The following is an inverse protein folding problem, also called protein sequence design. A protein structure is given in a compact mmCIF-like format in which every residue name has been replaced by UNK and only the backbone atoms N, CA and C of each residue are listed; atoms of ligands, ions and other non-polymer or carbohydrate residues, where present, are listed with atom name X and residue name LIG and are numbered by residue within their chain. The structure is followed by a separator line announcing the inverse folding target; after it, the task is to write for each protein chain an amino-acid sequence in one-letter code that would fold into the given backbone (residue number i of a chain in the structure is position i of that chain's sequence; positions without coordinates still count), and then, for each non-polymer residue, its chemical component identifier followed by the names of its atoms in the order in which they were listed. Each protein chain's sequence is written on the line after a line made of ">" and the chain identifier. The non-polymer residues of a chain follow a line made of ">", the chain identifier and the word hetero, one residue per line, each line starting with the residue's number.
data_IF_040596316097
#
_entry.id   IF_040596316097
#
_cell.length_a   1.000
_cell.length_b   1.000
_cell.length_c   1.000
_cell.angle_alpha   90.00
_cell.angle_beta   90.00
_cell.angle_gamma   90.00
#
_symmetry.space_group_name_H-M   'P 1'
#
loop_
_entity.id
_entity.type
_entity.pdbx_description
1 polymer ?
#
# COMPACT_ATOMS: atom_id res chain seq x y z
N UNK A 1 -16.35 -10.35 -9.80
CA UNK A 1 -14.82 -10.73 -8.97
C UNK A 1 -15.42 -10.60 -8.14
N UNK A 2 -14.27 -11.50 -6.52
CA UNK A 2 -14.45 -11.14 -5.46
C UNK A 2 -12.73 -11.25 -5.11
N UNK A 3 -13.38 -10.19 -4.05
CA UNK A 3 -11.90 -9.63 -3.41
C UNK A 3 -11.55 -10.00 -2.21
N UNK A 4 -10.71 -11.05 -2.30
CA UNK A 4 -10.48 -11.57 -0.85
C UNK A 4 -9.10 -11.04 -0.48
N UNK A 5 -9.30 -10.22 1.12
CA UNK A 5 -8.34 -9.80 1.28
C UNK A 5 -7.36 -11.00 2.14
N UNK A 6 -6.38 -11.47 2.14
CA UNK A 6 -5.41 -12.59 3.30
C UNK A 6 -4.26 -11.96 4.12
N UNK A 7 -4.56 -11.54 5.11
CA UNK A 7 -3.11 -11.08 6.46
C UNK A 7 -2.38 -12.48 6.33
N UNK A 8 -1.50 -12.30 5.81
CA UNK A 8 -0.22 -13.30 6.13
C UNK A 8 0.23 -13.04 7.91
N UNK A 9 -0.25 -14.01 8.61
CA UNK A 9 -0.26 -13.78 10.18
C UNK A 9 1.26 -15.07 10.19
N UNK A 10 1.18 -15.98 9.87
CA UNK A 10 1.88 -17.24 9.88
C UNK A 10 2.62 -17.90 8.69
N UNK A 11 1.96 -18.66 7.83
CA UNK A 11 2.36 -18.90 6.33
C UNK A 11 1.83 -18.69 5.42
N UNK A 12 2.30 -18.28 4.42
CA UNK A 12 1.78 -17.90 3.62
C UNK A 12 0.73 -19.02 2.66
N UNK A 13 1.30 -20.53 2.63
CA UNK A 13 0.32 -21.45 2.11
C UNK A 13 -0.91 -21.50 3.36
N UNK A 14 -1.11 -21.94 4.26
CA UNK A 14 -2.12 -21.88 5.58
C UNK A 14 -3.05 -20.99 5.43
N UNK A 15 -1.90 -19.24 5.12
CA UNK A 15 -3.20 -18.81 5.44
C UNK A 15 -3.97 -18.22 4.23
N UNK A 16 -3.13 -18.66 3.15
CA UNK A 16 -4.26 -18.16 1.92
C UNK A 16 -5.23 -19.72 1.75
N UNK A 17 -4.79 -20.90 1.89
CA UNK A 17 -5.88 -21.96 2.31
C UNK A 17 -6.75 -21.83 2.46
N UNK A 18 -7.36 -21.30 3.80
CA UNK A 18 -7.62 -20.66 4.84
C UNK A 18 -8.94 -19.74 4.55
N UNK A 19 -7.97 -18.84 3.76
CA UNK A 19 -8.89 -17.48 3.11
C UNK A 19 -9.51 -18.29 1.75
N UNK A 20 -9.04 -19.17 1.62
CA UNK A 20 -10.07 -19.82 -0.29
C UNK A 20 -11.14 -20.83 0.52
N UNK A 21 -11.04 -21.16 1.66
CA UNK A 21 -11.91 -22.29 1.92
C UNK A 21 -13.24 -22.11 1.47
N UNK A 22 -13.39 -20.85 2.19
CA UNK A 22 -15.34 -20.58 2.38
C UNK A 22 -16.03 -19.94 1.10
N UNK A 23 -15.00 -20.11 -0.38
CA UNK A 23 -15.22 -19.13 -1.16
C UNK A 23 -16.33 -19.72 -2.31
N UNK A 24 -17.50 -19.32 -2.60
CA UNK A 24 -18.27 -19.70 -3.12
C UNK A 24 -17.88 -20.30 -4.84
N UNK A 25 -17.45 -21.46 -5.66
CA UNK A 25 -16.72 -21.86 -6.65
C UNK A 25 -17.10 -21.61 -7.93
N UNK A 26 -17.85 -20.73 -7.74
CA UNK A 26 -18.75 -19.97 -9.15
C UNK A 26 -18.13 -18.54 -9.54
N UNK A 27 -17.59 -18.13 -8.58
CA UNK A 27 -16.69 -16.32 -9.07
C UNK A 27 -15.10 -16.60 -9.26
N UNK A 28 -14.59 -15.42 -9.87
CA UNK A 28 -13.43 -15.29 -9.94
C UNK A 28 -12.88 -14.37 -8.93
N UNK A 29 -11.89 -14.90 -8.40
CA UNK A 29 -11.16 -14.64 -7.64
C UNK A 29 -10.06 -13.73 -7.67
N UNK A 30 -9.93 -12.68 -6.73
CA UNK A 30 -8.98 -11.50 -6.93
C UNK A 30 -8.00 -12.01 -5.57
N UNK A 31 -7.02 -12.83 -5.35
CA UNK A 31 -6.43 -13.06 -4.26
C UNK A 31 -5.32 -11.74 -3.53
N UNK A 32 -5.58 -10.81 -2.65
CA UNK A 32 -4.75 -10.01 -2.11
C UNK A 32 -4.15 -10.74 -1.10
N UNK A 33 -2.61 -10.87 -0.96
CA UNK A 33 -2.42 -11.66 0.35
C UNK A 33 -1.61 -10.07 0.92
N UNK A 34 -1.54 -10.07 1.65
CA UNK A 34 -1.20 -8.86 2.72
C UNK A 34 -0.09 -9.24 4.05
N UNK A 35 1.04 -9.08 3.30
CA UNK A 35 2.24 -9.19 4.09
C UNK A 35 2.64 -8.12 5.03
N UNK A 36 2.45 -8.59 6.09
CA UNK A 36 2.73 -7.43 7.27
C UNK A 36 4.35 -7.28 7.45
N UNK A 37 4.70 -6.29 6.84
CA UNK A 37 5.95 -5.98 6.81
C UNK A 37 6.29 -4.35 7.21
N UNK A 38 7.32 -3.53 7.98
CA UNK A 38 7.83 -2.62 7.93
C UNK A 38 8.93 -2.24 6.56
N UNK A 39 10.05 -3.16 5.69
CA UNK A 39 10.33 -2.62 4.93
C UNK A 39 9.78 -2.70 3.57
N UNK A 40 9.73 -1.84 2.99
CA UNK A 40 9.15 -1.80 1.93
C UNK A 40 10.28 -2.36 0.58
N UNK A 41 11.33 -2.40 0.72
CA UNK A 41 11.92 -2.99 -0.12
C UNK A 41 12.70 -4.95 0.43
N UNK A 42 11.73 -5.33 0.77
CA UNK A 42 12.13 -6.52 1.76
C UNK A 42 11.27 -7.24 0.52
N UNK A 43 11.89 -8.49 0.47
CA UNK A 43 11.89 -9.65 -0.92
C UNK A 43 10.81 -10.72 0.14
N UNK A 44 10.31 -10.66 -0.33
CA UNK A 44 8.86 -11.80 -0.05
C UNK A 44 8.70 -12.99 -1.28
N UNK A 45 8.24 -14.07 -0.88
CA UNK A 45 8.37 -15.11 -1.18
C UNK A 45 6.69 -14.65 -2.31
N UNK A 46 6.68 -15.29 -3.20
CA UNK A 46 5.34 -14.89 -4.20
C UNK A 46 3.99 -15.85 -3.89
N UNK A 47 3.54 -15.38 -3.13
CA UNK A 47 1.99 -15.92 -2.78
C UNK A 47 1.55 -16.92 -3.75
N UNK A 48 1.31 -16.63 -5.25
CA UNK A 48 0.65 -16.88 -6.39
C UNK A 48 1.35 -18.97 -6.77
N UNK A 49 2.70 -18.80 -5.92
CA UNK A 49 3.05 -20.41 -5.90
C UNK A 49 1.87 -21.15 -5.01
N UNK A 50 1.66 -20.74 -3.82
CA UNK A 50 0.89 -21.01 -2.81
C UNK A 50 -0.94 -21.13 -3.49
N UNK A 51 -1.20 -20.99 -4.63
CA UNK A 51 -2.53 -20.69 -4.95
C UNK A 51 -2.48 -21.96 -5.37
N UNK A 52 -3.66 -22.97 -5.48
CA UNK A 52 -3.71 -23.84 -6.02
C UNK A 52 -5.47 -24.26 -6.09
N UNK A 53 -6.35 -23.04 -6.54
CA UNK A 53 -7.88 -23.10 -6.46
C UNK A 53 -7.82 -22.46 -7.36
N UNK A 54 -8.84 -22.90 -8.93
CA UNK A 54 -9.16 -22.63 -10.56
C UNK A 54 -9.53 -21.47 -10.39
N UNK A 55 -10.05 -21.10 -9.27
CA UNK A 55 -10.90 -20.05 -9.64
C UNK A 55 -10.20 -18.45 -8.78
N UNK A 56 -9.27 -18.53 -8.73
CA UNK A 56 -8.22 -17.46 -8.16
C UNK A 56 -7.49 -17.24 -9.86
N UNK A 57 -8.29 -15.85 -10.77
CA UNK A 57 -7.65 -15.51 -11.27
C UNK A 57 -6.21 -14.75 -11.57
N UNK A 58 -5.99 -13.74 -10.29
CA UNK A 58 -5.02 -12.88 -10.07
C UNK A 58 -4.68 -13.61 -8.36
N UNK A 59 -3.64 -13.47 -8.12
CA UNK A 59 -3.19 -13.35 -6.94
C UNK A 59 -1.97 -12.35 -7.00
N UNK A 60 -1.64 -11.26 -5.71
CA UNK A 60 -1.02 -10.15 -5.92
C UNK A 60 -0.70 -9.80 -4.54
N UNK A 61 0.67 -9.96 -4.05
CA UNK A 61 1.37 -9.32 -3.02
C UNK A 61 1.22 -8.14 -2.66
N UNK A 62 0.53 -7.38 -1.47
CA UNK A 62 0.59 -6.20 -0.70
C UNK A 62 1.13 -6.49 0.12
N UNK A 63 2.10 -5.47 0.47
CA UNK A 63 2.88 -4.89 2.14
C UNK A 63 2.32 -3.89 3.13
N UNK A 64 1.92 -4.38 3.88
CA UNK A 64 1.08 -3.32 4.79
C UNK A 64 2.02 -3.12 6.57
N UNK A 65 1.95 -1.98 7.19
CA UNK A 65 2.61 -2.14 8.71
C UNK A 65 1.25 -1.10 9.49
N UNK A 66 1.32 -1.55 10.48
CA UNK A 66 0.59 -0.34 11.40
C UNK A 66 -1.11 -0.02 10.60
N UNK A 67 -1.54 -0.92 10.10
CA UNK A 67 -3.10 -0.89 9.58
C UNK A 67 -3.02 -0.44 8.50
N UNK A 68 -1.72 -0.30 7.71
CA UNK A 68 -1.80 0.47 6.49
C UNK A 68 -0.94 0.08 5.77
N UNK A 69 -1.25 0.33 4.29
CA UNK A 69 -0.66 -0.21 2.97
C UNK A 69 0.85 0.91 2.59
N UNK A 70 2.03 0.17 2.48
CA UNK A 70 3.16 1.13 2.56
C UNK A 70 3.28 1.86 0.93
N UNK A 71 3.89 2.85 0.76
CA UNK A 71 4.07 3.31 -0.49
C UNK A 71 5.38 2.50 -1.37
N UNK A 72 5.09 1.23 -1.48
CA UNK A 72 6.24 0.44 -2.15
C UNK A 72 5.66 -0.11 -3.64
N UNK A 73 6.62 0.10 -4.36
CA UNK A 73 6.73 -0.57 -5.60
C UNK A 73 5.61 -1.44 -6.15
N UNK A 74 5.91 -2.55 -5.06
CA UNK A 74 5.18 -3.82 -5.18
C UNK A 74 3.70 -3.97 -5.12
N UNK A 75 3.20 -2.81 -4.03
CA UNK A 75 2.02 -2.07 -4.01
C UNK A 75 1.01 -1.50 -5.13
N UNK A 76 1.70 -0.75 -5.95
CA UNK A 76 1.55 0.04 -7.00
C UNK A 76 1.48 -1.08 -8.44
N UNK A 77 2.75 -2.00 -8.58
CA UNK A 77 2.28 -2.71 -9.53
C UNK A 77 1.28 -4.17 -8.69
N UNK A 78 0.82 -4.14 -7.70
CA UNK A 78 -0.50 -5.07 -7.28
C UNK A 78 -1.34 -4.32 -7.55
N UNK A 79 -1.51 -3.08 -7.65
CA UNK A 79 -2.79 -2.38 -7.82
C UNK A 79 -3.07 -2.42 -9.16
N UNK A 80 -1.80 -2.13 -10.15
CA UNK A 80 -1.83 -2.23 -11.57
C UNK A 80 -2.55 -3.49 -12.17
N UNK A 81 -2.21 -4.49 -11.58
CA UNK A 81 -2.50 -6.04 -12.08
C UNK A 81 -3.77 -5.81 -11.49
N UNK A 82 -4.28 -5.60 -10.52
CA UNK A 82 -5.86 -5.46 -10.00
C UNK A 82 -6.67 -4.87 -10.88
N UNK A 83 -6.07 -3.83 -11.27
CA UNK A 83 -6.89 -2.85 -11.90
C UNK A 83 -7.38 -3.17 -13.25
N UNK A 84 -5.99 -3.82 -14.53
CA UNK A 84 -5.78 -4.38 -15.45
C UNK A 84 -6.75 -5.61 -15.87
N UNK A 85 -7.16 -6.29 -14.43
CA UNK A 85 -7.74 -7.52 -14.50
C UNK A 85 -9.64 -6.75 -14.73
N UNK A 86 -9.56 -5.98 -13.94
CA UNK A 86 -10.79 -5.18 -13.68
C UNK A 86 -11.25 -4.45 -14.79
N UNK A 87 -10.30 -4.10 -16.03
CA UNK A 87 -10.73 -3.47 -16.73
C UNK A 87 -10.77 -2.03 -16.92
N UNK A 88 -10.07 -1.25 -15.80
CA UNK A 88 -10.37 -0.09 -15.37
C UNK A 88 -9.10 0.81 -16.70
N UNK A 89 -9.90 2.00 -17.39
CA UNK A 89 -8.86 3.05 -18.22
C UNK A 89 -7.71 3.33 -17.25
N UNK A 90 -6.74 2.94 -18.01
CA UNK A 90 -5.67 3.64 -18.13
C UNK A 90 -4.93 5.35 -17.60
N UNK A 91 -6.35 6.03 -18.34
CA UNK A 91 -6.64 7.22 -17.73
C UNK A 91 -7.03 7.00 -15.73
N UNK A 92 -7.51 6.23 -15.62
CA UNK A 92 -7.84 6.65 -14.33
C UNK A 92 -6.92 6.32 -13.40
N UNK A 93 -5.81 4.89 -13.75
CA UNK A 93 -4.96 4.37 -12.81
C UNK A 93 -4.11 5.88 -12.98
N UNK A 94 -3.52 6.45 -13.60
CA UNK A 94 -3.01 6.96 -14.08
C UNK A 94 -2.91 8.86 -12.84
N UNK A 95 -4.46 9.13 -12.96
CA UNK A 95 -4.71 10.06 -12.64
C UNK A 95 -4.78 9.77 -10.89
N UNK A 96 -5.36 8.88 -10.14
CA UNK A 96 -4.98 8.06 -9.19
C UNK A 96 -3.25 8.17 -8.67
N UNK A 97 -2.63 7.90 -9.27
CA UNK A 97 -1.19 8.12 -8.85
C UNK A 97 -0.73 9.62 -8.97
N UNK A 98 -1.00 10.62 -10.14
CA UNK A 98 -0.94 11.69 -9.87
C UNK A 98 -1.49 12.64 -8.57
N UNK A 99 -3.23 12.11 -8.43
CA UNK A 99 -3.44 12.90 -6.92
C UNK A 99 -2.90 12.27 -5.92
N UNK A 100 -2.60 11.23 -5.48
CA UNK A 100 -1.68 11.16 -4.34
C UNK A 100 -0.62 11.25 -4.20
N UNK A 101 0.59 11.55 -5.49
CA UNK A 101 1.42 12.24 -4.75
C UNK A 101 1.42 14.13 -4.99
N UNK A 102 0.13 14.65 -5.63
CA UNK A 102 -0.10 15.73 -5.71
C UNK A 102 -0.58 16.02 -4.03
N UNK A 103 -1.05 15.31 -2.97
CA UNK A 103 -1.58 15.20 -1.81
C UNK A 103 -0.46 15.25 -1.00
N UNK A 104 0.53 13.83 -1.45
CA UNK A 104 1.42 13.73 -0.70
C UNK A 104 2.60 15.17 -0.42
N UNK A 105 2.97 15.97 -1.62
CA UNK A 105 3.70 16.96 -1.61
C UNK A 105 3.07 18.48 -1.16
N UNK A 106 1.92 18.24 -1.55
CA UNK A 106 1.23 19.51 -0.45
C UNK A 106 1.22 19.32 1.00
N UNK A 107 1.22 17.91 1.50
CA UNK A 107 1.21 18.05 3.01
C UNK A 107 2.87 18.02 3.38
N UNK A 108 4.07 17.81 2.19
CA UNK A 108 5.13 17.44 3.05
C UNK A 108 5.59 19.41 2.54
N UNK A 109 5.00 19.83 2.13
CA UNK A 109 5.33 21.63 1.73
C UNK A 109 4.61 22.07 2.81
N UNK A 110 3.33 22.02 3.37
CA UNK A 110 2.85 22.49 4.40
C UNK A 110 3.74 22.51 5.52
N UNK A 111 4.19 21.29 5.96
CA UNK A 111 4.98 20.67 6.84
C UNK A 111 6.41 21.63 7.01
N UNK A 112 6.94 21.59 6.19
CA UNK A 112 7.79 22.05 6.10
C UNK A 112 8.26 24.07 6.55
N UNK A 113 7.31 24.51 5.37
CA UNK A 113 6.56 25.94 5.55
C UNK A 113 6.67 26.08 7.40
N UNK A 114 5.91 25.06 8.34
CA UNK A 114 5.91 25.30 9.76
C UNK A 114 6.94 25.06 10.24
N UNK A 115 7.44 24.31 9.71
CA UNK A 115 9.43 23.86 10.75
C UNK A 115 9.90 24.87 10.75
N UNK A 116 9.88 25.81 9.42
CA UNK A 116 10.94 27.34 9.31
C UNK A 116 10.20 27.86 9.50
N UNK A 117 8.65 28.26 9.96
CA UNK A 117 8.56 29.40 10.93
C UNK A 117 8.52 29.49 12.25
N UNK A 118 8.76 28.51 12.74
CA UNK A 118 8.97 28.03 14.23
C UNK A 118 10.55 28.00 14.18
N UNK A 119 11.24 27.31 13.63
CA UNK A 119 12.93 27.59 13.48
C UNK A 119 13.15 29.49 13.52
N UNK A 120 12.59 30.27 12.66
CA UNK A 120 12.55 32.02 12.39
C UNK A 120 12.17 32.05 13.60
N UNK A 121 11.18 32.10 14.34
CA UNK A 121 10.47 32.45 15.74
C UNK A 121 11.65 32.03 16.73
N UNK A 122 11.99 31.13 16.93
CA UNK A 122 12.88 30.70 18.21
C UNK A 122 14.05 31.75 17.98
N UNK A 123 15.27 31.47 16.59
CA UNK A 123 16.18 32.33 16.35
C UNK A 123 15.46 33.55 16.80
N UNK A 124 14.61 34.14 16.97
CA UNK A 124 14.40 35.43 16.78
C UNK A 124 14.40 36.11 18.19
N UNK A 125 13.54 35.20 18.82
CA UNK A 125 13.56 34.79 20.70
C UNK A 125 14.87 35.38 21.07
N UNK A 126 15.86 34.03 20.71
CA UNK A 126 16.98 33.84 21.18
C UNK A 126 17.65 35.43 20.84
N UNK A 127 17.81 36.05 19.49
CA UNK A 127 18.72 37.16 19.24
C UNK A 127 18.23 38.65 19.93
N UNK A 128 17.01 38.16 20.63
CA UNK A 128 16.32 39.29 21.43
C UNK A 128 16.88 39.30 22.87
N UNK A 129 16.56 37.77 23.13
CA UNK A 129 17.28 38.03 24.40
C UNK A 129 18.86 37.93 24.73
N UNK A 130 19.27 38.23 23.69
CA UNK A 130 20.77 38.42 23.64
C UNK A 130 21.17 39.95 24.04
N UNK A 131 20.13 40.50 23.48
CA UNK A 131 20.25 42.05 23.35
C UNK A 131 19.77 42.45 24.37
N UNK A 132 19.27 42.19 25.40
CA UNK A 132 18.72 42.59 26.69
C UNK A 132 20.06 42.13 27.66
#
# INVERSE_FOLDING_TARGET
>A
YLMIFCPIASRVETDISQALSDVPANKDIILVAMHHIFNPDHVIPESKKHVHNPNVILAVDCLFHDGKLLLARRNDNSWYDITKVLGMPHSQISWFKKCRSLIIGRAVLVVVLVVVVLLGATLLGLRLARKL
#
